data_IF_836628174115
#
_entry.id   IF_836628174115
#
_cell.length_a   1.000
_cell.length_b   1.000
_cell.length_c   1.000
_cell.angle_alpha   90.00
_cell.angle_beta   90.00
_cell.angle_gamma   90.00
#
_symmetry.space_group_name_H-M   'P 1'
#
loop_
_entity.id
_entity.type
_entity.pdbx_description
1 polymer ?
#
# COMPACT_ATOMS: atom_id res chain seq x y z
N UNK A 1 5.42 21.58 8.29
CA UNK A 1 5.44 20.14 8.92
C UNK A 1 3.97 20.03 9.38
N UNK A 2 3.57 18.82 8.90
CA UNK A 2 2.01 17.93 8.71
C UNK A 2 1.93 17.13 9.59
N UNK A 3 0.97 17.49 10.80
CA UNK A 3 0.78 16.69 12.20
C UNK A 3 0.00 16.41 11.47
N UNK A 4 -0.02 14.78 11.43
CA UNK A 4 -1.62 14.21 10.73
C UNK A 4 -1.37 13.01 10.04
N UNK A 5 -2.23 11.97 10.38
CA UNK A 5 -1.93 10.38 9.48
C UNK A 5 -2.12 10.87 8.00
N UNK A 6 -1.69 9.64 7.45
CA UNK A 6 -1.53 9.78 5.69
C UNK A 6 -2.77 9.14 5.90
N UNK A 7 -4.23 9.75 5.42
CA UNK A 7 -5.48 9.01 4.70
C UNK A 7 -5.39 8.25 3.47
N UNK A 8 -5.34 7.35 3.38
CA UNK A 8 -5.45 6.24 1.83
C UNK A 8 -6.91 6.12 1.59
N UNK A 9 -7.49 6.65 0.65
CA UNK A 9 -8.88 5.77 0.25
C UNK A 9 -8.58 5.67 -1.54
N UNK A 10 -8.94 4.01 -1.20
CA UNK A 10 -9.28 3.15 -2.35
C UNK A 10 -10.72 3.86 -3.24
N UNK A 11 -11.25 4.04 -3.64
CA UNK A 11 -12.58 4.15 -4.60
C UNK A 11 -12.25 3.44 -5.93
N UNK A 12 -13.47 2.23 -5.76
CA UNK A 12 -13.56 1.13 -6.05
C UNK A 12 -14.92 1.43 -7.16
N UNK A 13 -14.42 1.08 -8.66
CA UNK A 13 -15.97 1.21 -9.69
C UNK A 13 -16.06 0.71 -10.21
N UNK A 14 -17.79 0.07 -10.02
CA UNK A 14 -18.00 -0.87 -11.08
C UNK A 14 -17.77 -0.18 -12.13
N UNK A 15 -17.84 -1.88 -13.21
CA UNK A 15 -17.89 -1.41 -14.93
C UNK A 15 -18.39 -0.53 -16.07
N UNK A 16 -19.96 -0.54 -15.07
CA UNK A 16 -20.93 -0.33 -15.28
C UNK A 16 -20.73 1.45 -15.46
N UNK A 17 -20.28 2.30 -14.53
CA UNK A 17 -20.32 3.28 -14.38
C UNK A 17 -19.79 4.11 -15.48
N UNK A 18 -20.12 5.17 -16.53
CA UNK A 18 -19.55 6.05 -17.32
C UNK A 18 -18.01 6.67 -16.74
N UNK A 19 -17.49 7.22 -17.84
CA UNK A 19 -16.19 7.57 -17.67
C UNK A 19 -16.63 8.96 -17.37
N UNK A 20 -17.01 9.78 -17.22
CA UNK A 20 -17.25 11.40 -16.67
C UNK A 20 -17.69 11.50 -15.39
N UNK A 21 -17.97 9.84 -14.76
CA UNK A 21 -17.99 9.87 -13.59
C UNK A 21 -16.90 9.76 -12.49
N UNK A 22 -16.31 8.60 -13.29
CA UNK A 22 -14.55 8.51 -12.98
C UNK A 22 -13.87 9.86 -12.78
N UNK A 23 -13.92 10.64 -13.58
CA UNK A 23 -13.58 12.11 -14.08
C UNK A 23 -14.15 12.90 -12.81
N UNK A 24 -15.19 12.80 -12.60
CA UNK A 24 -16.15 13.69 -11.58
C UNK A 24 -15.34 13.37 -10.24
N UNK A 25 -15.34 12.11 -10.34
CA UNK A 25 -14.81 11.89 -8.71
C UNK A 25 -13.67 11.77 -8.43
N UNK A 26 -12.31 12.22 -9.29
CA UNK A 26 -11.16 12.32 -9.32
C UNK A 26 -10.79 13.88 -9.31
N UNK A 27 -11.59 14.46 -9.62
CA UNK A 27 -11.99 16.30 -9.66
C UNK A 27 -12.04 16.41 -8.34
N UNK A 28 -13.18 16.17 -7.89
CA UNK A 28 -13.54 16.40 -6.35
C UNK A 28 -12.45 15.88 -5.35
N UNK A 29 -12.08 14.70 -5.61
CA UNK A 29 -10.80 14.40 -4.72
C UNK A 29 -9.73 14.85 -4.55
N UNK A 30 -9.38 15.82 -5.62
CA UNK A 30 -8.15 16.57 -5.95
C UNK A 30 -8.65 17.41 -5.67
N UNK A 31 -9.71 18.45 -5.18
CA UNK A 31 -9.92 18.89 -4.66
C UNK A 31 -9.67 19.15 -3.15
N UNK A 32 -10.60 18.06 -2.65
CA UNK A 32 -10.67 17.71 -1.27
C UNK A 32 -9.34 17.28 -0.54
N UNK A 33 -8.21 17.10 -1.29
CA UNK A 33 -6.93 16.23 -0.85
C UNK A 33 -6.20 18.43 -0.84
N UNK A 34 -6.26 19.12 -1.65
CA UNK A 34 -5.96 20.37 -1.53
C UNK A 34 -6.48 21.08 -0.48
N UNK A 35 -7.86 20.70 -0.62
CA UNK A 35 -8.61 21.51 0.48
C UNK A 35 -7.73 21.28 2.35
N UNK A 36 -8.03 20.24 2.57
CA UNK A 36 -7.26 19.24 3.94
C UNK A 36 -6.06 19.77 3.79
N UNK A 37 -5.07 19.20 3.07
CA UNK A 37 -3.53 19.63 3.34
C UNK A 37 -3.45 21.25 3.79
N UNK A 38 -4.50 22.57 3.10
CA UNK A 38 -3.98 23.78 2.89
C UNK A 38 -4.89 24.41 4.32
N UNK A 39 -5.81 23.57 4.82
CA UNK A 39 -6.34 23.98 6.31
C UNK A 39 -6.02 24.08 7.25
N UNK A 40 -5.78 25.39 7.95
CA UNK A 40 -5.03 25.94 8.75
C UNK A 40 -5.31 24.74 10.48
N UNK A 41 -6.28 24.26 10.56
CA UNK A 41 -6.67 23.59 11.56
C UNK A 41 -6.26 21.73 11.45
N UNK A 42 -6.63 21.61 9.81
CA UNK A 42 -6.73 20.25 9.50
C UNK A 42 -5.58 19.51 9.23
N UNK A 43 -4.38 20.53 8.21
CA UNK A 43 -2.92 20.08 8.12
C UNK A 43 -2.87 18.38 7.56
N UNK A 44 -3.91 17.72 7.26
CA UNK A 44 -3.90 16.06 7.06
C UNK A 44 -3.65 15.88 5.79
N UNK A 45 -2.60 14.65 5.00
CA UNK A 45 -2.34 14.14 3.88
C UNK A 45 -3.64 13.71 3.73
N UNK A 46 -4.69 13.70 2.25
CA UNK A 46 -5.45 12.57 2.09
C UNK A 46 -4.63 12.28 0.64
N UNK A 47 -4.12 10.96 0.54
CA UNK A 47 -4.31 10.25 -0.42
C UNK A 47 -5.27 9.41 -1.26
N UNK A 48 -5.68 9.31 -2.64
CA UNK A 48 -6.28 8.34 -3.09
C UNK A 48 -6.23 7.85 -4.47
N UNK A 49 -6.74 6.70 -4.16
CA UNK A 49 -6.73 6.10 -5.78
C UNK A 49 -7.85 5.83 -6.41
N UNK A 50 -8.68 5.89 -7.77
CA UNK A 50 -9.49 5.55 -7.97
C UNK A 50 -9.25 4.46 -9.04
N UNK A 51 -9.89 3.25 -9.37
CA UNK A 51 -9.51 2.32 -10.16
C UNK A 51 -11.24 1.65 -10.31
N UNK A 52 -11.19 1.11 -11.50
CA UNK A 52 -12.17 0.07 -11.81
C UNK A 52 -12.02 -1.78 -10.92
N UNK A 53 -13.13 -2.23 -10.94
CA UNK A 53 -13.22 -3.33 -9.77
C UNK A 53 -12.32 -4.34 -10.63
N UNK A 54 -12.40 -4.87 -12.43
CA UNK A 54 -11.45 -5.33 -12.87
C UNK A 54 -10.07 -5.20 -13.08
N UNK A 55 -9.93 -3.76 -12.63
CA UNK A 55 -8.02 -3.30 -12.66
C UNK A 55 -7.16 -4.25 -11.22
N UNK A 56 -8.62 -3.95 -10.21
CA UNK A 56 -8.27 -4.72 -8.88
C UNK A 56 -7.94 -5.90 -9.37
N UNK A 57 -8.64 -6.83 -10.05
CA UNK A 57 -8.84 -8.11 -9.99
C UNK A 57 -7.93 -8.76 -10.24
N UNK A 58 -7.01 -8.02 -11.50
CA UNK A 58 -6.03 -8.78 -12.40
C UNK A 58 -4.92 -8.14 -11.38
N UNK A 59 -4.83 -7.12 -10.32
CA UNK A 59 -3.23 -6.98 -9.67
C UNK A 59 -3.44 -7.70 -8.50
N UNK A 60 -4.66 -8.67 -8.25
CA UNK A 60 -4.55 -9.59 -7.53
C UNK A 60 -4.07 -11.47 -8.41
N UNK A 61 -3.13 -10.62 -9.24
CA UNK A 61 -2.33 -11.89 -9.98
C UNK A 61 -1.07 -11.70 -8.96
N UNK A 62 -0.73 -10.86 -8.01
CA UNK A 62 0.90 -10.27 -7.48
C UNK A 62 2.08 -11.00 -8.13
N UNK A 63 2.01 -10.17 -9.59
CA UNK A 63 2.72 -10.86 -10.26
C UNK A 63 4.44 -9.34 -10.41
N UNK A 64 3.61 -8.78 -10.37
CA UNK A 64 5.15 -7.66 -9.86
C UNK A 64 4.88 -6.57 -8.70
N UNK A 65 6.08 -5.51 -8.60
CA UNK A 65 5.81 -4.79 -7.10
C UNK A 65 4.48 -3.96 -7.33
N UNK A 66 3.90 -3.58 -8.65
CA UNK A 66 2.52 -2.77 -8.44
C UNK A 66 1.53 -3.41 -7.88
N UNK A 67 0.91 -4.37 -8.55
CA UNK A 67 -0.07 -5.67 -8.29
C UNK A 67 0.38 -5.97 -6.60
N UNK A 68 1.75 -6.43 -5.84
CA UNK A 68 1.76 -6.64 -4.76
C UNK A 68 1.63 -5.52 -4.09
N UNK A 69 1.68 -3.87 -4.03
CA UNK A 69 1.22 -3.05 -3.82
C UNK A 69 -0.28 -2.87 -3.44
N UNK A 70 -0.69 -2.89 -4.91
CA UNK A 70 -2.31 -2.76 -4.57
C UNK A 70 -2.96 -4.14 -4.22
N UNK A 71 -2.62 -5.18 -4.60
CA UNK A 71 -3.34 -6.08 -3.53
C UNK A 71 -3.29 -6.15 -2.29
N UNK A 72 -2.16 -5.39 -1.64
CA UNK A 72 -1.97 -5.06 -0.05
C UNK A 72 -2.71 -3.82 0.48
N UNK A 73 -2.61 -2.95 -0.46
CA UNK A 73 -3.59 -1.84 -0.10
C UNK A 73 -5.17 -2.32 0.23
N UNK A 74 -5.43 -3.29 -0.85
CA UNK A 74 -6.88 -3.99 -0.70
C UNK A 74 -7.36 -4.38 0.37
N UNK A 75 -6.15 -5.70 0.86
CA UNK A 75 -6.15 -6.26 1.93
C UNK A 75 -6.73 -6.02 3.62
N UNK A 76 -5.69 -4.74 3.71
CA UNK A 76 -5.82 -4.20 4.77
C UNK A 76 -6.61 -2.90 4.57
N UNK A 77 -7.56 -3.02 3.33
CA UNK A 77 -8.78 -1.99 3.48
C UNK A 77 -10.00 -2.04 3.88
N UNK A 78 -10.29 -0.98 4.50
CA UNK A 78 -11.72 -1.35 5.78
C UNK A 78 -13.05 -0.47 4.81
N UNK A 79 -13.97 -1.20 5.09
CA UNK A 79 -15.44 -0.65 4.24
C UNK A 79 -15.54 0.71 4.88
N UNK A 80 -15.55 1.92 4.17
CA UNK A 80 -15.84 3.19 4.62
C UNK A 80 -17.22 3.80 3.76
N UNK A 81 -17.40 3.46 2.56
CA UNK A 81 -18.70 3.77 2.64
C UNK A 81 -19.43 3.54 0.66
N UNK A 82 -20.42 2.82 0.53
CA UNK A 82 -20.91 3.35 -1.12
C UNK A 82 -21.55 1.71 -1.09
N UNK A 83 -20.94 0.81 -2.04
CA UNK A 83 -21.57 -0.49 -2.56
C UNK A 83 -20.96 -1.64 -2.00
N UNK A 84 -21.94 -1.69 -0.53
CA UNK A 84 -21.27 -3.00 0.23
C UNK A 84 -20.74 -3.96 -0.68
N UNK A 85 -21.94 -4.40 -1.81
CA UNK A 85 -21.95 -5.82 -2.39
C UNK A 85 -20.39 -5.37 -3.31
N UNK A 86 -19.91 -4.41 -4.04
CA UNK A 86 -19.17 -4.63 -4.40
C UNK A 86 -17.46 -4.62 -3.85
N UNK A 87 -17.78 -3.95 -2.82
CA UNK A 87 -16.55 -4.02 -1.62
C UNK A 87 -16.57 -5.78 -1.70
N UNK A 88 -17.70 -6.35 -0.83
CA UNK A 88 -17.36 -8.10 -0.98
C UNK A 88 -17.06 -8.99 -2.08
N UNK A 89 -17.27 -7.84 -3.39
CA UNK A 89 -17.17 -9.08 -4.49
C UNK A 89 -15.27 -8.93 -4.70
N UNK A 90 -14.54 -7.81 -4.30
CA UNK A 90 -13.54 -7.42 -4.27
C UNK A 90 -12.99 -8.77 -3.32
N UNK A 91 -13.22 -8.67 -1.87
CA UNK A 91 -13.25 -9.21 -0.90
C UNK A 91 -13.00 -10.65 -0.91
N UNK A 92 -14.06 -11.16 -1.21
CA UNK A 92 -14.30 -12.59 -2.36
C UNK A 92 -13.25 -12.76 -3.39
N UNK A 93 -12.96 -12.33 -4.25
CA UNK A 93 -12.14 -12.14 -5.94
C UNK A 93 -10.60 -12.38 -5.30
N UNK A 94 -10.34 -11.59 -3.54
CA UNK A 94 -9.09 -12.04 -3.50
C UNK A 94 -9.22 -13.11 -2.52
N UNK A 95 -9.70 -14.00 -1.78
CA UNK A 95 -10.13 -14.90 -1.14
C UNK A 95 -9.91 -16.16 -2.30
N UNK A 96 -10.74 -16.04 -3.27
CA UNK A 96 -10.76 -16.85 -4.80
C UNK A 96 -9.03 -16.97 -5.17
N UNK A 97 -8.53 -15.51 -5.36
CA UNK A 97 -7.09 -15.71 -5.83
C UNK A 97 -6.16 -16.23 -4.84
N UNK A 98 -6.43 -16.54 -4.18
CA UNK A 98 -5.16 -16.73 -3.05
C UNK A 98 -4.61 -15.75 -2.78
N UNK A 99 -4.05 -14.49 -2.63
CA UNK A 99 -3.53 -13.79 -3.00
C UNK A 99 -3.29 -12.97 -1.61
N UNK A 100 -4.59 -13.27 -0.44
CA UNK A 100 -4.18 -13.37 0.63
C UNK A 100 -3.43 -13.88 1.94
N UNK A 101 -3.44 -14.63 1.10
CA UNK A 101 -2.10 -16.14 1.58
C UNK A 101 -0.63 -15.63 1.75
N UNK A 102 -0.58 -15.33 -0.06
CA UNK A 102 0.48 -14.74 -0.67
C UNK A 102 0.90 -13.61 0.17
N UNK A 103 -0.03 -12.79 0.38
CA UNK A 103 0.22 -11.32 1.51
C UNK A 103 0.96 -12.10 2.86
N UNK A 104 0.37 -12.65 3.33
CA UNK A 104 0.69 -13.06 4.78
C UNK A 104 1.85 -13.49 4.81
N UNK A 105 1.99 -14.83 3.96
CA UNK A 105 3.49 -15.11 3.24
C UNK A 105 4.51 -14.11 3.23
N UNK A 106 4.49 -12.98 2.71
CA UNK A 106 4.88 -12.08 2.75
C UNK A 106 5.97 -11.28 3.93
N UNK A 107 4.42 -11.23 4.78
CA UNK A 107 4.63 -10.72 5.68
C UNK A 107 5.44 -11.51 6.94
N UNK A 108 4.92 -12.84 6.71
CA UNK A 108 5.82 -13.82 7.88
C UNK A 108 7.63 -13.89 7.64
N UNK A 109 7.52 -13.56 5.98
CA UNK A 109 9.16 -13.76 5.62
C UNK A 109 9.70 -12.02 6.00
N UNK A 110 8.89 -11.30 5.55
CA UNK A 110 9.70 -9.84 6.41
C UNK A 110 9.84 -10.08 7.35
N UNK A 111 8.89 -10.47 8.38
CA UNK A 111 9.29 -10.63 9.76
C UNK A 111 10.71 -11.14 10.65
N UNK A 112 10.66 -12.16 9.66
CA UNK A 112 11.98 -13.06 9.89
C UNK A 112 13.46 -12.50 9.56
N UNK A 113 13.15 -12.17 8.56
CA UNK A 113 13.94 -11.20 7.59
C UNK A 113 14.46 -9.83 8.93
N UNK A 114 13.90 -9.22 9.16
CA UNK A 114 13.61 -7.96 9.91
C UNK A 114 14.27 -8.54 11.61
N UNK A 115 14.00 -9.56 11.75
CA UNK A 115 14.40 -10.35 13.18
C UNK A 115 15.94 -10.77 13.07
N UNK A 116 16.02 -11.64 12.00
CA UNK A 116 17.58 -11.68 11.68
C UNK A 116 18.55 -10.71 11.53
N UNK A 117 18.11 -9.74 10.80
CA UNK A 117 18.66 -8.59 10.52
C UNK A 117 18.86 -8.09 12.31
N UNK A 118 18.33 -7.64 12.61
CA UNK A 118 18.18 -7.01 14.17
C UNK A 118 19.25 -7.58 14.72
N UNK A 119 19.14 -9.20 14.63
CA UNK A 119 19.86 -10.35 15.91
C UNK A 119 21.53 -9.99 15.14
N UNK A 120 21.96 -9.91 13.87
CA UNK A 120 23.25 -9.46 13.26
C UNK A 120 23.78 -8.20 13.49
N UNK A 121 22.57 -7.47 13.88
CA UNK A 121 23.22 -5.49 14.04
C UNK A 121 23.42 -5.54 15.31
N UNK A 122 23.09 -6.30 16.39
CA UNK A 122 22.88 -6.94 18.02
C UNK A 122 24.45 -7.17 18.14
N UNK A 123 24.62 -8.22 17.21
CA UNK A 123 26.40 -8.98 17.85
C UNK A 123 27.29 -8.46 16.52
N UNK A 124 26.73 -7.34 15.86
CA UNK A 124 28.23 -6.93 14.93
C UNK A 124 29.03 -6.06 15.94
N UNK A 125 30.43 -6.68 15.70
CA UNK A 125 31.59 -5.96 16.17
C UNK A 125 32.38 -4.95 15.45
N UNK A 126 32.32 -4.08 15.65
CA UNK A 126 32.63 -2.54 15.19
C UNK A 126 34.00 -2.67 14.48
N UNK A 127 34.90 -3.48 14.49
CA UNK A 127 36.23 -3.84 14.00
C UNK A 127 36.29 -4.96 13.38
N UNK A 128 35.24 -5.67 13.25
CA UNK A 128 35.09 -7.03 11.72
C UNK A 128 33.51 -7.32 11.27
N UNK A 129 32.72 -6.12 11.00
CA UNK A 129 31.50 -5.69 10.31
C UNK A 129 31.68 -6.19 8.82
N UNK A 130 31.35 -7.42 8.18
CA UNK A 130 31.04 -7.57 7.11
C UNK A 130 30.35 -6.47 5.75
N UNK A 131 30.27 -6.54 5.02
CA UNK A 131 29.71 -4.97 3.86
C UNK A 131 27.89 -5.34 3.84
N UNK A 132 27.49 -7.03 4.05
CA UNK A 132 26.30 -7.13 4.07
C UNK A 132 25.39 -6.76 5.47
N UNK A 133 26.28 -6.98 6.49
CA UNK A 133 25.86 -6.58 7.64
C UNK A 133 25.82 -4.91 7.93
N UNK A 134 26.71 -4.12 7.30
CA UNK A 134 26.96 -2.89 7.27
C UNK A 134 25.82 -2.08 6.39
N UNK A 135 25.23 -2.96 5.37
CA UNK A 135 24.48 -2.50 4.62
C UNK A 135 23.03 -2.57 4.94
N UNK A 136 22.91 -3.56 6.29
CA UNK A 136 21.20 -3.25 7.16
C UNK A 136 21.31 -2.21 8.25
N UNK A 137 22.06 -1.03 8.45
CA UNK A 137 21.94 -0.07 9.27
C UNK A 137 21.70 1.26 8.21
N UNK A 138 21.48 1.04 7.10
CA UNK A 138 21.17 1.92 5.62
C UNK A 138 19.63 1.63 5.22
N UNK A 139 18.69 2.61 4.66
CA UNK A 139 17.40 2.92 4.38
C UNK A 139 17.67 1.81 3.28
N UNK A 140 16.59 0.76 3.33
CA UNK A 140 16.41 0.00 1.69
C UNK A 140 16.38 0.73 0.46
N UNK A 141 15.91 2.22 0.43
CA UNK A 141 16.70 3.10 -0.94
C UNK A 141 17.93 3.01 -0.91
N UNK A 142 18.53 3.05 0.19
CA UNK A 142 19.97 3.53 -0.15
C UNK A 142 21.06 2.53 -0.51
N UNK A 143 20.25 1.10 -0.05
CA UNK A 143 20.89 -0.07 -0.08
C UNK A 143 21.32 -0.56 -1.97
N UNK A 144 20.21 -0.18 -3.04
CA UNK A 144 20.39 -0.33 -4.29
C UNK A 144 21.76 0.68 -4.69
N UNK A 145 21.77 1.61 -3.93
CA UNK A 145 23.38 2.68 -4.43
C UNK A 145 24.51 1.90 -4.11
N UNK A 146 24.50 0.69 -3.20
CA UNK A 146 25.88 -0.18 -2.63
C UNK A 146 25.95 -1.43 -3.52
N UNK A 147 25.06 -2.04 -4.51
CA UNK A 147 24.94 -3.15 -5.40
C UNK A 147 25.53 -3.11 -6.61
#
# INVERSE_FOLDING_TARGET
>A
MVKGSDIDIIIILSESLPEDVQARIDTEMTALKNFYLRHPEHRHEIDFICKRKSVMERQFQYSDIHDKIASKIAYESMFLGGSLTLYMEVRDAMVRTGVDRMIEGDFDHALKDRKNAMHKLLEAHNDTIDEETRSLFYFSQERVEFS
#
